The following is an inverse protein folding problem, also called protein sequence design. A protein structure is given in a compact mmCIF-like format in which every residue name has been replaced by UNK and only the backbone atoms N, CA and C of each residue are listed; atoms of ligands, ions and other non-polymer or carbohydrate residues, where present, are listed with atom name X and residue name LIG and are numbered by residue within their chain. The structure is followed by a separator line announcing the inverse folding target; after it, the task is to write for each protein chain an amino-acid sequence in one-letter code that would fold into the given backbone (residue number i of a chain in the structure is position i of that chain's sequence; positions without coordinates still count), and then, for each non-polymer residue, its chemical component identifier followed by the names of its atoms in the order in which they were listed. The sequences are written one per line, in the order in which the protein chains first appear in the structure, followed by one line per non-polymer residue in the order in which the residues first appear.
data_IF_146035535911
#
_entry.id   IF_146035535911
#
_cell.length_a   1.000
_cell.length_b   1.000
_cell.length_c   1.000
_cell.angle_alpha   90.00
_cell.angle_beta   90.00
_cell.angle_gamma   90.00
#
_symmetry.space_group_name_H-M   'P 1'
#
loop_
_entity.id
_entity.type
_entity.pdbx_description
1 polymer ?
#
# COMPACT_ATOMS: atom_id res chain seq x y z
N UNK A 1 15.31 0.17 -2.96
CA UNK A 1 14.07 1.27 -3.12
C UNK A 1 15.11 2.59 -3.06
N UNK A 2 14.72 3.58 -4.31
CA UNK A 2 15.32 5.15 -4.52
C UNK A 2 14.57 5.86 -3.87
N UNK A 3 14.73 6.44 -2.85
CA UNK A 3 13.71 7.69 -1.88
C UNK A 3 14.80 8.73 -1.68
N UNK A 4 14.05 9.89 -2.11
CA UNK A 4 14.74 11.33 -2.33
C UNK A 4 13.85 12.13 -2.05
N UNK A 5 14.84 13.18 -1.23
CA UNK A 5 13.35 14.37 -1.37
C UNK A 5 13.52 15.26 -2.43
N UNK A 6 12.08 15.93 -2.72
CA UNK A 6 11.48 16.34 -3.87
C UNK A 6 12.29 17.18 -4.21
N UNK A 7 12.74 17.28 -5.49
CA UNK A 7 13.93 17.94 -6.24
C UNK A 7 14.08 19.65 -6.50
N UNK A 8 12.48 19.50 -6.98
CA UNK A 8 12.18 20.94 -7.44
C UNK A 8 10.64 21.57 -6.51
N UNK A 9 10.49 21.38 -5.16
CA UNK A 9 9.09 21.75 -4.64
C UNK A 9 8.65 22.98 -5.84
N UNK A 10 7.17 22.61 -5.90
CA UNK A 10 6.17 23.62 -6.20
C UNK A 10 6.36 25.05 -5.08
N UNK A 11 6.24 26.02 -5.50
CA UNK A 11 5.66 27.16 -4.63
C UNK A 11 4.80 27.02 -3.61
N UNK A 12 3.24 26.50 -4.06
CA UNK A 12 2.50 26.49 -3.42
C UNK A 12 2.52 25.50 -1.82
N UNK A 13 3.80 24.76 -2.34
CA UNK A 13 4.21 23.41 -1.89
C UNK A 13 5.06 24.15 -0.16
N UNK A 14 5.69 25.26 -1.10
CA UNK A 14 6.80 25.62 -0.04
C UNK A 14 5.78 26.85 1.11
N UNK A 15 4.83 27.56 0.43
CA UNK A 15 3.76 28.62 1.03
C UNK A 15 2.62 27.90 2.09
N UNK A 16 2.76 26.20 1.57
CA UNK A 16 1.83 25.81 2.48
C UNK A 16 2.34 25.54 3.81
N UNK A 17 3.99 24.84 3.75
CA UNK A 17 4.77 24.55 4.58
C UNK A 17 4.68 25.81 5.68
N UNK A 18 5.12 27.17 5.11
CA UNK A 18 5.37 28.51 5.53
C UNK A 18 3.96 28.98 6.61
N UNK A 19 2.79 28.70 6.18
CA UNK A 19 1.30 28.76 6.64
C UNK A 19 1.49 28.02 7.70
N UNK A 20 2.19 26.59 8.11
CA UNK A 20 1.90 25.33 9.10
C UNK A 20 2.93 25.69 9.87
N UNK A 21 4.23 26.39 9.62
CA UNK A 21 4.76 27.28 10.24
C UNK A 21 4.31 28.35 11.34
N UNK A 22 3.77 29.41 10.43
CA UNK A 22 2.92 30.82 11.29
C UNK A 22 1.64 30.08 12.29
N UNK A 23 1.16 28.50 12.16
CA UNK A 23 0.28 28.50 13.36
C UNK A 23 1.39 27.41 14.10
N UNK A 24 2.13 27.55 14.06
CA UNK A 24 2.82 27.21 15.45
C UNK A 24 3.78 25.72 14.88
N UNK A 25 3.44 24.44 14.08
CA UNK A 25 3.85 23.28 13.40
C UNK A 25 5.02 23.40 13.06
N UNK A 26 5.78 22.63 13.81
CA UNK A 26 7.72 22.07 13.88
C UNK A 26 7.73 22.03 12.03
N UNK A 27 8.81 22.72 11.44
CA UNK A 27 9.20 22.11 9.71
C UNK A 27 10.44 21.17 10.22
N UNK A 28 9.90 19.90 9.57
CA UNK A 28 11.24 19.13 9.77
C UNK A 28 11.54 18.75 8.16
N UNK A 29 13.03 18.63 8.02
CA UNK A 29 13.59 18.14 6.46
C UNK A 29 12.53 17.05 5.74
N UNK A 30 12.20 16.29 6.62
CA UNK A 30 10.94 14.97 5.77
C UNK A 30 9.89 14.48 6.82
N UNK A 31 9.28 13.64 6.23
CA UNK A 31 7.90 13.44 7.35
C UNK A 31 8.48 12.18 8.25
N UNK A 32 9.53 11.31 7.38
CA UNK A 32 10.17 10.06 7.81
C UNK A 32 11.41 10.67 9.22
N UNK A 33 11.35 9.49 10.54
CA UNK A 33 11.75 9.60 11.45
C UNK A 33 11.79 10.75 12.51
N UNK A 34 12.41 11.82 12.49
CA UNK A 34 12.13 12.51 13.85
C UNK A 34 11.05 13.39 13.67
N UNK A 35 10.66 13.46 12.35
CA UNK A 35 8.75 13.92 12.73
C UNK A 35 7.32 13.73 13.31
N UNK A 36 7.72 11.84 12.77
CA UNK A 36 7.13 10.95 13.05
C UNK A 36 7.25 10.37 14.71
N UNK A 37 8.26 10.84 15.11
CA UNK A 37 8.57 10.71 16.89
C UNK A 37 8.34 12.11 17.47
N UNK A 38 7.73 13.15 16.50
CA UNK A 38 7.46 14.61 17.48
C UNK A 38 6.34 14.55 17.77
N UNK A 39 5.46 15.54 18.44
CA UNK A 39 4.17 15.81 18.93
C UNK A 39 3.07 16.16 17.36
N UNK A 40 4.07 16.23 16.13
CA UNK A 40 3.42 16.65 14.73
C UNK A 40 4.42 17.56 14.60
N UNK A 41 4.32 18.18 13.08
CA UNK A 41 5.22 18.73 12.44
C UNK A 41 4.42 18.85 10.69
N UNK A 42 5.28 19.80 10.19
CA UNK A 42 5.10 19.57 9.09
C UNK A 42 6.51 19.87 7.94
N UNK A 43 6.12 18.95 6.82
CA UNK A 43 7.41 18.76 5.96
C UNK A 43 7.23 18.54 4.40
N UNK A 44 8.15 18.76 3.32
CA UNK A 44 7.78 18.18 1.85
C UNK A 44 7.78 16.64 1.93
N UNK A 45 7.42 16.20 1.40
CA UNK A 45 7.30 14.41 0.94
C UNK A 45 8.35 13.65 0.52
N UNK A 46 8.92 12.95 0.73
CA UNK A 46 10.26 12.09 -0.36
C UNK A 46 9.40 11.54 -1.13
N UNK A 47 9.66 11.33 -2.21
CA UNK A 47 9.44 10.85 -3.70
C UNK A 47 10.32 9.54 -3.92
N UNK A 48 9.80 8.44 -4.61
CA UNK A 48 10.49 7.52 -5.14
C UNK A 48 10.48 7.77 -6.53
N UNK A 49 11.27 8.63 -6.85
CA UNK A 49 11.31 8.86 -8.22
C UNK A 49 12.92 8.75 -8.38
N UNK A 50 12.97 8.40 -9.82
CA UNK A 50 15.04 8.47 -10.50
C UNK A 50 14.93 8.93 -12.10
N UNK A 51 15.73 9.77 -12.05
CA UNK A 51 15.48 10.11 -13.59
C UNK A 51 14.21 10.53 -13.71
N UNK A 52 13.20 11.40 -13.24
CA UNK A 52 11.60 11.67 -13.55
C UNK A 52 10.81 10.22 -13.90
N UNK A 53 11.58 9.26 -13.54
CA UNK A 53 10.64 8.07 -13.44
C UNK A 53 10.57 7.20 -11.86
N UNK A 54 8.78 6.88 -11.59
CA UNK A 54 8.72 6.42 -10.91
C UNK A 54 9.19 5.37 -10.82
N UNK A 55 10.10 4.67 -9.28
CA UNK A 55 10.63 3.22 -8.92
C UNK A 55 9.77 2.55 -7.99
N UNK A 56 8.99 2.15 -8.67
CA UNK A 56 7.87 0.73 -8.56
C UNK A 56 9.03 -0.67 -7.90
N UNK A 57 8.05 -0.79 -6.98
CA UNK A 57 8.58 -1.86 -6.14
C UNK A 57 8.93 -3.12 -7.21
N UNK A 58 7.91 -3.07 -8.29
CA UNK A 58 8.75 -4.29 -9.28
C UNK A 58 9.90 -3.52 -9.99
N UNK A 59 9.85 -2.31 -10.07
CA UNK A 59 11.29 -1.74 -10.98
C UNK A 59 12.36 -1.96 -10.20
N UNK A 60 12.32 -1.74 -9.04
CA UNK A 60 13.30 -1.69 -7.89
C UNK A 60 14.02 -3.10 -7.40
N UNK A 61 13.33 -3.98 -7.59
CA UNK A 61 13.85 -5.39 -7.02
C UNK A 61 13.35 -6.54 -8.16
N UNK A 62 12.42 -6.28 -8.55
CA UNK A 62 12.26 -7.19 -9.35
C UNK A 62 12.70 -7.30 -11.14
N UNK A 63 12.78 -6.29 -11.79
CA UNK A 63 12.85 -6.14 -13.16
C UNK A 63 14.61 -5.86 -13.55
N UNK A 64 15.51 -5.80 -12.48
CA UNK A 64 17.01 -5.67 -12.46
C UNK A 64 17.61 -7.63 -12.35
N UNK A 65 16.54 -8.24 -11.98
CA UNK A 65 16.97 -9.23 -11.75
C UNK A 65 16.08 -10.36 -12.68
N UNK A 66 14.81 -10.00 -13.46
CA UNK A 66 14.27 -10.89 -14.45
C UNK A 66 14.76 -11.92 -15.19
N UNK A 67 15.51 -11.59 -15.82
CA UNK A 67 16.52 -12.40 -16.83
C UNK A 67 16.74 -13.65 -15.78
N UNK A 68 17.00 -13.94 -14.71
CA UNK A 68 17.72 -14.85 -14.06
C UNK A 68 16.60 -16.33 -14.39
N UNK A 69 17.67 -17.12 -14.89
CA UNK A 69 17.03 -18.29 -14.75
C UNK A 69 15.99 -19.08 -13.66
N UNK A 70 15.97 -18.85 -12.63
CA UNK A 70 15.66 -19.28 -11.55
C UNK A 70 14.34 -18.22 -10.92
N UNK A 71 14.09 -17.10 -11.43
CA UNK A 71 13.07 -16.33 -12.05
C UNK A 71 11.58 -16.17 -13.25
N UNK A 72 10.63 -16.68 -12.59
CA UNK A 72 9.22 -16.28 -13.49
C UNK A 72 8.48 -15.61 -13.32
N UNK A 73 8.04 -14.75 -13.65
CA UNK A 73 7.11 -13.35 -13.74
C UNK A 73 5.98 -13.48 -14.41
N UNK A 74 4.83 -13.82 -13.91
CA UNK A 74 3.76 -14.25 -14.55
C UNK A 74 2.99 -12.75 -14.68
N UNK A 75 2.64 -12.44 -15.85
CA UNK A 75 1.66 -11.21 -15.85
C UNK A 75 0.37 -11.50 -16.33
N UNK A 76 -1.08 -11.02 -16.13
CA UNK A 76 -2.29 -11.63 -16.56
C UNK A 76 -2.72 -12.72 -15.94
N UNK A 77 -1.60 -13.48 -15.02
CA UNK A 77 -2.24 -14.82 -14.17
C UNK A 77 -3.20 -14.27 -12.66
N UNK A 78 -4.08 -14.76 -13.32
CA UNK A 78 -4.87 -14.67 -12.04
C UNK A 78 -5.13 -16.06 -11.49
N UNK A 79 -4.59 -15.98 -10.02
CA UNK A 79 -4.60 -17.14 -9.06
C UNK A 79 -5.91 -17.29 -8.59
N UNK A 80 -6.67 -18.56 -8.44
CA UNK A 80 -7.82 -18.51 -8.17
C UNK A 80 -8.11 -19.44 -6.85
N UNK A 81 -6.96 -20.70 -6.47
CA UNK A 81 -7.22 -20.95 -5.27
C UNK A 81 -5.36 -21.41 -5.27
N UNK A 82 -5.34 -21.73 -4.05
CA UNK A 82 -4.80 -22.42 -3.12
C UNK A 82 -4.58 -23.79 -3.40
N UNK A 83 -3.63 -24.50 -3.33
CA UNK A 83 -3.91 -26.20 -3.51
C UNK A 83 -3.21 -26.87 -2.09
N UNK A 84 -3.47 -27.28 -1.41
CA UNK A 84 -3.41 -28.09 0.24
C UNK A 84 -3.56 -29.59 -0.14
N UNK A 85 -2.51 -30.04 0.53
CA UNK A 85 -2.50 -31.22 1.16
C UNK A 85 -2.76 -31.91 2.85
N UNK A 86 -4.16 -31.75 3.01
CA UNK A 86 -4.25 -31.73 4.08
C UNK A 86 -4.21 -30.16 4.79
N UNK A 87 -3.52 -29.57 5.32
CA UNK A 87 -3.28 -28.38 5.98
C UNK A 87 -1.76 -27.75 5.22
N UNK A 88 -1.30 -28.33 4.74
CA UNK A 88 -0.09 -27.87 4.08
C UNK A 88 -0.21 -27.16 2.60
N UNK A 89 0.35 -25.95 2.21
CA UNK A 89 0.04 -25.33 0.98
C UNK A 89 1.39 -26.21 0.16
N UNK A 90 0.64 -26.77 -0.90
CA UNK A 90 1.68 -27.11 -1.86
C UNK A 90 1.75 -26.44 -3.24
N UNK A 91 0.72 -25.48 -3.62
CA UNK A 91 0.60 -24.82 -5.10
C UNK A 91 -0.29 -23.80 -4.92
N UNK A 92 -0.52 -23.48 -6.40
CA UNK A 92 -1.37 -22.27 -6.12
C UNK A 92 -2.38 -23.17 -8.16
N UNK A 93 -3.29 -22.75 -8.13
CA UNK A 93 -4.25 -22.62 -9.54
C UNK A 93 -4.28 -21.48 -9.91
N UNK A 94 -4.16 -21.69 -11.04
CA UNK A 94 -4.25 -19.80 -11.66
C UNK A 94 -4.62 -19.99 -13.16
N UNK A 95 -5.72 -19.27 -13.85
CA UNK A 95 -6.07 -19.20 -14.90
C UNK A 95 -5.24 -17.64 -15.27
N UNK A 96 -4.57 -18.65 -16.70
CA UNK A 96 -3.94 -18.02 -17.63
C UNK A 96 -3.77 -18.17 -19.28
N UNK A 97 -4.21 -17.63 -19.57
CA UNK A 97 -4.47 -17.35 -21.26
C UNK A 97 -5.68 -18.08 -21.25
N UNK A 98 -6.55 -17.50 -20.54
CA UNK A 98 -7.85 -18.69 -20.87
C UNK A 98 -7.73 -19.87 -20.48
N UNK A 99 -7.20 -20.89 -20.11
CA UNK A 99 -6.51 -21.72 -19.59
C UNK A 99 -6.37 -21.97 -17.78
N UNK A 100 -6.87 -23.08 -17.67
CA UNK A 100 -5.92 -23.29 -15.94
C UNK A 100 -5.15 -24.09 -15.58
N UNK A 101 -4.05 -23.11 -15.23
CA UNK A 101 -2.60 -24.25 -14.50
C UNK A 101 -2.45 -24.85 -13.26
N UNK A 102 -1.97 -25.26 -12.48
CA UNK A 102 -1.02 -25.50 -11.43
C UNK A 102 0.33 -25.16 -11.42
N UNK A 103 0.88 -25.03 -10.60
CA UNK A 103 1.74 -24.39 -10.28
C UNK A 103 2.51 -24.81 -8.68
N UNK A 104 3.14 -26.05 -8.51
CA UNK A 104 3.85 -26.46 -7.36
C UNK A 104 4.53 -25.72 -6.49
N UNK A 105 4.58 -25.61 -5.43
CA UNK A 105 5.45 -25.10 -4.08
C UNK A 105 6.58 -25.97 -3.55
N UNK A 106 7.50 -26.03 -3.82
CA UNK A 106 8.56 -26.92 -3.03
C UNK A 106 8.26 -26.94 -1.54
N UNK A 107 8.62 -25.30 -1.42
CA UNK A 107 9.12 -24.39 0.10
C UNK A 107 8.24 -23.87 0.70
N UNK A 108 7.33 -23.08 -0.11
CA UNK A 108 6.42 -22.21 0.59
C UNK A 108 5.34 -21.02 -0.71
N UNK A 109 4.25 -21.02 -0.53
CA UNK A 109 3.48 -19.95 -0.88
C UNK A 109 3.45 -18.93 -0.36
N UNK A 110 4.30 -17.55 -0.92
CA UNK A 110 3.65 -16.02 -0.51
C UNK A 110 2.60 -15.32 -0.64
N UNK A 111 1.87 -14.96 -0.30
CA UNK A 111 0.58 -14.13 -0.93
C UNK A 111 0.62 -12.60 -0.49
N UNK A 112 0.65 -12.11 -1.31
CA UNK A 112 1.06 -10.42 -1.19
C UNK A 112 -0.03 -9.87 -1.81
N UNK A 113 -1.60 -9.99 -2.28
CA UNK A 113 -2.29 -9.41 -2.70
C UNK A 113 -3.12 -8.35 -2.04
N UNK A 114 -3.00 -8.02 -1.02
CA UNK A 114 -3.33 -6.70 -0.39
C UNK A 114 -4.14 -7.24 0.46
N UNK A 115 -5.07 -5.94 1.15
CA UNK A 115 -5.51 -6.18 2.10
C UNK A 115 -6.89 -6.83 1.51
N UNK A 116 -7.75 -6.74 0.40
CA UNK A 116 -9.05 -7.51 0.07
C UNK A 116 -9.35 -9.01 -1.00
N UNK A 117 -7.53 -8.41 -1.87
CA UNK A 117 -7.54 -9.83 -2.14
C UNK A 117 -6.89 -11.44 -1.32
N UNK A 118 -5.72 -11.16 -0.49
CA UNK A 118 -5.16 -11.92 0.20
C UNK A 118 -6.54 -12.89 1.08
N UNK A 119 -6.93 -12.39 1.59
CA UNK A 119 -8.29 -12.54 2.72
C UNK A 119 -9.29 -13.36 1.35
N UNK A 120 -9.93 -12.32 0.53
CA UNK A 120 -10.69 -13.43 -0.76
C UNK A 120 -9.60 -14.67 -1.44
N UNK A 121 -8.87 -15.00 -1.37
CA UNK A 121 -8.08 -16.41 -1.86
C UNK A 121 -7.92 -16.95 -1.08
N UNK A 122 -8.00 -16.74 0.18
CA UNK A 122 -7.72 -17.58 1.44
C UNK A 122 -8.86 -18.24 1.62
N UNK A 123 -10.45 -17.32 1.48
CA UNK A 123 -11.59 -18.03 1.28
C UNK A 123 -12.10 -18.65 0.46
N UNK A 124 -11.75 -18.52 -0.45
CA UNK A 124 -11.63 -19.40 -1.85
C UNK A 124 -11.44 -20.63 -2.07
N UNK A 125 -10.20 -20.66 -1.17
CA UNK A 125 -9.22 -21.90 -0.94
C UNK A 125 -9.58 -22.81 0.59
N UNK A 126 -10.62 -22.40 1.23
CA UNK A 126 -11.23 -22.86 2.23
C UNK A 126 -10.87 -22.43 3.71
N UNK A 127 -10.38 -21.58 3.86
CA UNK A 127 -9.43 -20.69 4.99
C UNK A 127 -10.02 -19.61 5.49
N UNK A 128 -11.65 -19.87 6.74
CA UNK A 128 -11.79 -18.64 6.55
C UNK A 128 -13.18 -19.14 8.12
N UNK A 129 -13.70 -17.72 8.32
CA UNK A 129 -15.16 -18.46 9.14
C UNK A 129 -15.92 -19.23 8.30
N UNK A 130 -16.22 -20.33 8.97
CA UNK A 130 -16.70 -21.54 8.47
C UNK A 130 -18.28 -20.91 8.45
N UNK A 131 -18.77 -20.09 9.00
CA UNK A 131 -20.58 -19.85 8.65
C UNK A 131 -20.50 -19.33 6.93
N UNK A 132 -19.36 -18.26 6.77
CA UNK A 132 -19.15 -17.25 5.25
C UNK A 132 -18.69 -18.51 4.69
N UNK A 133 -17.67 -19.59 4.77
CA UNK A 133 -17.50 -20.54 3.41
C UNK A 133 -19.12 -21.35 3.19
N UNK A 134 -19.53 -21.75 4.73
CA UNK A 134 -20.72 -22.54 4.05
C UNK A 134 -22.04 -21.85 3.35
N UNK A 135 -22.03 -20.61 3.60
CA UNK A 135 -23.02 -19.82 3.01
C UNK A 135 -22.86 -19.45 1.67
N UNK A 136 -21.63 -19.73 0.91
CA UNK A 136 -21.27 -19.54 -0.33
C UNK A 136 -20.72 -21.13 -1.24
N UNK A 137 -21.04 -22.41 -0.45
CA UNK A 137 -20.59 -23.72 -0.68
C UNK A 137 -19.03 -23.97 -1.01
N UNK A 138 -18.58 -23.08 -0.33
CA UNK A 138 -16.97 -23.14 0.14
C UNK A 138 -16.70 -24.46 1.02
N UNK A 139 -16.25 -25.44 0.62
CA UNK A 139 -15.42 -26.87 2.11
C UNK A 139 -14.75 -26.21 2.63
N UNK A 140 -14.84 -26.32 4.10
CA UNK A 140 -14.59 -25.53 5.13
C UNK A 140 -13.10 -26.50 5.23
N UNK A 141 -11.53 -25.66 4.88
CA UNK A 141 -10.70 -26.73 5.73
C UNK A 141 -9.62 -26.15 6.72
N UNK A 142 -9.66 -25.30 6.84
CA UNK A 142 -9.47 -24.77 8.08
C UNK A 142 -10.31 -22.91 8.59
N UNK A 143 -11.06 -23.55 9.93
CA UNK A 143 -11.94 -22.46 10.59
C UNK A 143 -11.20 -21.96 11.04
N UNK A 144 -10.80 -20.34 10.44
CA UNK A 144 -9.89 -18.98 10.89
C UNK A 144 -10.54 -17.88 10.84
N UNK A 145 -11.60 -17.63 12.07
CA UNK A 145 -12.79 -16.62 11.74
C UNK A 145 -12.75 -15.13 11.67
N UNK A 146 -10.54 -15.50 11.56
CA UNK A 146 -10.18 -13.44 11.66
C UNK A 146 -9.98 -13.73 10.11
N UNK A 147 -10.20 -13.95 9.46
CA UNK A 147 -9.77 -14.13 7.83
C UNK A 147 -10.64 -13.01 7.18
N UNK A 148 -10.36 -12.24 6.76
CA UNK A 148 -11.81 -11.19 6.22
C UNK A 148 -11.94 -9.95 7.06
N UNK A 149 -11.69 -10.15 8.63
CA UNK A 149 -12.43 -9.59 9.92
C UNK A 149 -11.70 -7.89 9.72
N UNK A 150 -11.94 -6.88 10.45
CA UNK A 150 -11.01 -5.84 10.84
C UNK A 150 -10.78 -5.12 9.41
N UNK A 151 -11.15 -5.00 8.24
CA UNK A 151 -10.63 -4.03 7.47
C UNK A 151 -10.47 -2.91 8.50
N UNK A 152 -9.41 -2.00 8.04
CA UNK A 152 -9.15 -0.67 8.02
C UNK A 152 -8.56 -0.26 6.95
N UNK A 153 -9.20 1.35 7.17
CA UNK A 153 -8.44 2.43 5.44
C UNK A 153 -8.38 3.59 6.20
N UNK A 154 -7.90 4.69 6.07
CA UNK A 154 -8.02 5.83 6.01
C UNK A 154 -9.18 6.22 5.46
N UNK A 155 -9.70 7.52 7.10
CA UNK A 155 -10.59 7.73 6.61
C UNK A 155 -10.28 9.41 6.48
N UNK A 156 -10.46 9.40 4.96
CA UNK A 156 -10.22 11.05 4.14
C UNK A 156 -11.14 11.44 3.44
N UNK A 157 -10.92 12.77 3.32
CA UNK A 157 -11.90 13.66 2.61
C UNK A 157 -10.88 14.99 2.10
N UNK A 158 -11.41 15.50 0.86
CA UNK A 158 -11.12 16.22 0.36
C UNK A 158 -11.55 17.62 0.56
N UNK A 159 -10.44 18.53 0.87
CA UNK A 159 -11.15 20.16 1.36
C UNK A 159 -10.82 21.01 -0.07
N UNK A 160 -11.57 21.02 -0.95
CA UNK A 160 -11.25 22.08 -1.65
C UNK A 160 -11.33 23.79 -2.17
N UNK A 161 -10.15 24.48 -2.36
CA UNK A 161 -10.62 25.83 -2.61
C UNK A 161 -10.83 26.40 -3.48
N UNK A 162 -11.52 27.34 -3.78
CA UNK A 162 -10.94 28.18 -5.03
C UNK A 162 -9.74 29.50 -4.92
N UNK A 163 -8.95 29.05 -5.74
CA UNK A 163 -7.83 30.17 -6.15
C UNK A 163 -8.43 31.52 -7.06
N UNK A 164 -8.29 32.64 -5.95
CA UNK A 164 -8.73 34.11 -6.50
C UNK A 164 -8.00 34.28 -7.26
N UNK A 165 -6.50 33.82 -7.32
CA UNK A 165 -5.49 34.39 -8.57
C UNK A 165 -5.54 33.94 -9.81
N UNK A 166 -4.33 34.18 -10.56
CA UNK A 166 -4.37 33.14 -11.51
C UNK A 166 -3.79 31.74 -11.45
N UNK A 167 -4.54 30.78 -11.91
CA UNK A 167 -4.27 29.68 -12.11
C UNK A 167 -2.79 29.42 -11.47
N UNK A 168 -2.52 28.25 -10.70
CA UNK A 168 -1.55 28.01 -10.31
C UNK A 168 -0.82 27.05 -11.56
N UNK A 169 0.51 26.79 -11.81
CA UNK A 169 0.32 25.58 -12.61
C UNK A 169 0.29 24.36 -11.93
N UNK A 170 -0.18 23.47 -12.42
CA UNK A 170 -0.49 22.35 -12.32
C UNK A 170 0.42 21.63 -11.08
N UNK A 171 -0.26 21.48 -9.89
CA UNK A 171 0.74 20.69 -8.99
C UNK A 171 0.70 19.17 -9.31
N UNK A 172 1.54 18.50 -9.86
CA UNK A 172 0.92 16.79 -10.59
C UNK A 172 0.91 16.09 -9.18
N UNK A 173 1.20 16.23 -7.88
CA UNK A 173 1.22 15.26 -6.69
C UNK A 173 0.86 16.36 -5.62
N UNK A 174 1.07 15.06 -4.04
CA UNK A 174 0.80 15.99 -2.87
C UNK A 174 2.72 16.30 -2.77
N UNK A 175 2.89 17.31 -2.49
CA UNK A 175 4.60 17.26 -1.96
C UNK A 175 4.61 17.77 -0.76
N UNK A 176 3.35 17.89 0.06
CA UNK A 176 3.39 18.62 1.71
C UNK A 176 2.80 17.46 2.40
N UNK A 177 3.03 17.46 3.70
CA UNK A 177 2.20 16.33 5.29
C UNK A 177 2.43 17.48 5.93
N UNK A 178 1.10 17.60 6.64
CA UNK A 178 1.49 17.90 8.20
C UNK A 178 0.36 16.83 8.96
N UNK A 179 0.96 16.63 10.57
CA UNK A 179 0.48 16.49 11.11
C UNK A 179 0.69 16.67 12.45
N UNK A 180 -0.66 17.05 13.10
CA UNK A 180 -0.96 17.72 14.36
C UNK A 180 -1.95 16.86 15.07
N UNK A 181 -2.00 16.92 16.63
CA UNK A 181 -2.92 16.60 17.44
C UNK A 181 -4.37 17.73 17.82
N UNK A 182 -5.67 17.28 17.54
CA UNK A 182 -6.49 17.61 17.76
C UNK A 182 -6.85 18.51 19.29
N UNK A 183 -5.97 17.49 19.91
CA UNK A 183 -6.16 17.60 21.75
C UNK A 183 -4.95 17.34 22.11
N UNK A 184 -4.46 18.45 22.80
CA UNK A 184 -3.50 18.35 23.38
C UNK A 184 -2.84 17.35 24.79
N UNK A 185 -4.07 16.60 25.00
CA UNK A 185 -4.04 15.30 25.80
C UNK A 185 -3.59 13.77 24.70
N UNK A 186 -3.78 13.94 23.30
CA UNK A 186 -3.26 13.12 23.16
C UNK A 186 -1.89 12.79 22.80
N UNK A 187 -1.41 11.93 22.79
CA UNK A 187 0.09 10.89 23.07
C UNK A 187 0.88 11.21 21.38
N UNK A 188 -0.29 10.91 20.56
CA UNK A 188 0.10 10.96 19.32
C UNK A 188 -0.67 11.92 18.53
N UNK A 189 -0.21 12.52 16.79
CA UNK A 189 -1.02 13.03 16.16
C UNK A 189 -2.06 12.18 15.56
N UNK A 190 -2.67 13.11 15.34
CA UNK A 190 -4.16 12.02 14.50
C UNK A 190 -5.00 12.85 13.53
N UNK A 191 -4.22 13.80 12.80
CA UNK A 191 -4.26 14.83 11.79
C UNK A 191 -2.89 14.92 11.39
#
# INVERSE_FOLDING_TARGET
MHVQPAAEPHPFSIALLEGAESVGLQRFPNPNGRMMESSGGCALLDETVRSVKRQSIFRSYVYPIMDQPNITVLTGALTTRILFDEHQATGVELNYQKSIYRVDAVREVVLSLGAINTPELLMQSGVGDESELNRVDIPVLVALPGVGRNLHDHLAFGCVWENAGKSPPQVPRSQTSCFWKTDAGLQTPNF
#
